data_IF_496427138405
#
_entry.id   IF_496427138405
#
_cell.length_a   1.000
_cell.length_b   1.000
_cell.length_c   1.000
_cell.angle_alpha   90.00
_cell.angle_beta   90.00
_cell.angle_gamma   90.00
#
_symmetry.space_group_name_H-M   'P 1'
#
loop_
_entity.id
_entity.type
_entity.pdbx_description
1 polymer ?
#
# COMPACT_ATOMS: atom_id res chain seq x y z
N UNK A 1 23.32 0.57 8.70
CA UNK A 1 22.72 2.03 8.45
C UNK A 1 21.83 2.07 8.38
N UNK A 2 20.84 3.28 8.55
CA UNK A 2 19.74 3.73 8.76
C UNK A 2 19.12 3.97 7.27
N UNK A 3 18.45 3.43 6.40
CA UNK A 3 18.31 3.92 5.31
C UNK A 3 16.88 4.60 5.51
N UNK A 4 17.56 6.08 4.56
CA UNK A 4 16.75 7.27 4.19
C UNK A 4 15.71 7.16 3.30
N UNK A 5 14.42 7.56 3.68
CA UNK A 5 13.21 7.62 2.77
C UNK A 5 12.24 8.43 3.16
N UNK A 6 11.28 8.39 2.00
CA UNK A 6 10.16 9.51 2.63
C UNK A 6 8.72 8.85 2.20
N UNK A 7 7.99 9.75 3.11
CA UNK A 7 6.37 9.08 3.38
C UNK A 7 5.59 9.82 2.60
N UNK A 8 5.16 9.74 1.78
CA UNK A 8 3.78 10.03 0.74
C UNK A 8 2.69 9.48 0.87
N UNK A 9 1.87 10.19 0.86
CA UNK A 9 0.15 9.78 1.39
C UNK A 9 -0.79 10.33 0.96
N UNK A 10 -0.97 9.78 -0.94
CA UNK A 10 -1.99 10.19 -1.46
C UNK A 10 -3.44 10.32 -1.13
N UNK A 11 -4.54 11.36 -0.91
CA UNK A 11 -5.54 11.28 -0.36
C UNK A 11 -6.27 11.94 -1.71
N UNK A 12 -7.52 11.78 -1.70
CA UNK A 12 -8.68 12.45 -2.62
C UNK A 12 -9.67 12.27 -1.71
N UNK A 13 -10.60 13.59 -2.29
CA UNK A 13 -11.87 13.83 -1.49
C UNK A 13 -13.17 12.47 -2.27
N UNK A 14 -13.12 12.31 -3.32
CA UNK A 14 -14.22 11.37 -3.59
C UNK A 14 -13.65 9.69 -3.26
N UNK A 15 -14.77 9.46 -2.69
CA UNK A 15 -14.78 7.93 -2.75
C UNK A 15 -16.33 7.40 -2.36
N UNK A 16 -16.33 6.14 -3.18
CA UNK A 16 -17.35 5.66 -3.86
C UNK A 16 -18.30 5.16 -2.55
N UNK A 17 -17.50 3.87 -1.82
CA UNK A 17 -17.88 3.40 -0.57
C UNK A 17 -17.94 4.03 0.39
N UNK A 18 -17.22 5.18 1.12
CA UNK A 18 -17.10 6.01 2.23
C UNK A 18 -16.73 7.23 1.78
N UNK A 19 -18.75 8.23 1.47
CA UNK A 19 -18.16 9.69 1.00
C UNK A 19 -17.08 10.51 1.82
N UNK A 20 -16.19 10.70 1.07
CA UNK A 20 -15.25 12.10 2.09
C UNK A 20 -14.31 11.29 2.88
N UNK A 21 -14.03 10.02 2.71
CA UNK A 21 -13.33 8.79 3.41
C UNK A 21 -11.94 9.67 4.24
N UNK A 22 -10.93 10.35 3.21
CA UNK A 22 -10.23 11.09 4.30
C UNK A 22 -10.28 11.98 5.06
N UNK A 23 -11.50 12.43 5.48
CA UNK A 23 -11.58 13.49 6.33
C UNK A 23 -12.56 12.95 7.52
N UNK A 24 -13.08 11.55 7.42
CA UNK A 24 -13.72 11.41 7.98
C UNK A 24 -13.06 10.83 9.84
N UNK A 25 -13.75 11.07 10.67
CA UNK A 25 -13.05 11.43 11.67
C UNK A 25 -12.83 10.40 12.52
N UNK A 26 -11.78 10.49 12.87
CA UNK A 26 -11.23 9.10 13.99
C UNK A 26 -10.77 9.20 15.57
N UNK A 27 -11.28 9.75 16.30
CA UNK A 27 -11.09 10.31 17.70
C UNK A 27 -10.71 11.50 17.66
N UNK A 28 -11.60 12.49 16.99
CA UNK A 28 -11.25 13.83 17.29
C UNK A 28 -10.24 14.23 16.07
N UNK A 29 -9.72 13.51 14.75
CA UNK A 29 -8.75 13.98 13.97
C UNK A 29 -9.34 13.35 12.40
N UNK A 30 -9.17 13.90 11.49
CA UNK A 30 -9.61 13.22 10.12
C UNK A 30 -8.04 11.55 9.94
N UNK A 31 -9.29 10.99 9.12
CA UNK A 31 -8.39 10.11 9.15
C UNK A 31 -6.86 9.82 8.26
N UNK A 32 -6.93 10.79 7.24
CA UNK A 32 -5.75 11.06 6.75
C UNK A 32 -4.53 11.73 7.61
N UNK A 33 -4.99 12.60 8.77
CA UNK A 33 -4.29 12.84 9.49
C UNK A 33 -3.88 11.53 10.42
N UNK A 34 -4.49 11.16 10.89
CA UNK A 34 -3.93 9.76 11.64
C UNK A 34 -3.35 8.90 10.91
N UNK A 35 -3.53 8.24 9.29
CA UNK A 35 -2.45 8.03 8.61
C UNK A 35 -0.94 8.52 8.78
N UNK A 36 -1.05 10.10 8.24
CA UNK A 36 0.11 10.62 8.39
C UNK A 36 0.55 10.70 9.87
N UNK A 37 0.32 10.90 11.09
CA UNK A 37 0.48 10.21 12.88
C UNK A 37 1.60 8.83 12.68
N UNK A 38 1.04 7.98 12.14
CA UNK A 38 1.73 6.58 12.15
C UNK A 38 3.38 6.71 11.53
N UNK A 39 3.29 7.43 10.06
CA UNK A 39 4.35 7.62 9.48
C UNK A 39 4.98 8.45 10.02
N UNK A 40 4.59 9.87 11.16
CA UNK A 40 5.63 10.37 11.53
C UNK A 40 6.29 9.78 12.92
N UNK A 41 5.69 8.50 13.32
CA UNK A 41 6.52 7.65 14.18
C UNK A 41 7.74 6.71 13.76
N UNK A 42 7.97 6.74 12.19
CA UNK A 42 9.26 6.26 11.93
C UNK A 42 10.27 7.35 11.80
N UNK A 43 11.54 6.89 11.27
CA UNK A 43 12.59 7.22 10.80
C UNK A 43 12.53 8.09 9.75
N UNK A 44 11.17 8.48 8.75
CA UNK A 44 11.38 8.59 7.91
C UNK A 44 11.92 10.37 7.44
N UNK A 45 12.58 10.59 6.47
CA UNK A 45 13.25 11.96 6.49
C UNK A 45 12.14 12.88 6.31
N UNK A 46 10.52 12.78 5.71
CA UNK A 46 9.37 13.53 5.56
C UNK A 46 8.24 12.82 5.32
N UNK A 47 7.70 13.72 5.81
CA UNK A 47 6.44 12.34 5.74
C UNK A 47 5.25 13.81 4.89
N UNK A 48 4.48 13.54 3.95
CA UNK A 48 3.36 14.55 3.26
C UNK A 48 2.37 13.64 2.57
N UNK A 49 0.89 14.42 2.13
CA UNK A 49 -0.02 14.23 1.92
C UNK A 49 0.32 15.12 0.73
N UNK A 50 -0.16 14.14 -0.19
CA UNK A 50 -0.42 14.64 -1.57
C UNK A 50 -2.11 14.17 -2.26
N UNK A 51 -2.15 15.51 -2.21
CA UNK A 51 -3.94 15.84 -2.51
C UNK A 51 -4.33 16.72 -3.50
N UNK A 52 -5.55 16.91 -4.32
CA UNK A 52 -5.59 18.03 -5.36
C UNK A 52 -6.86 18.96 -4.59
N UNK A 53 -7.49 18.70 -3.31
CA UNK A 53 -8.36 19.24 -2.89
C UNK A 53 -8.12 20.44 -1.43
N UNK A 54 -8.63 21.17 -1.63
CA UNK A 54 -8.27 22.28 0.00
C UNK A 54 -8.51 21.55 0.98
N UNK A 55 -9.55 21.29 1.15
CA UNK A 55 -10.41 20.64 2.59
C UNK A 55 -9.24 19.78 3.17
N UNK A 56 -8.75 19.05 2.10
CA UNK A 56 -7.82 17.88 2.66
C UNK A 56 -6.52 18.83 3.21
N UNK A 57 -5.96 19.75 2.42
CA UNK A 57 -4.87 20.59 2.54
C UNK A 57 -5.32 21.35 3.57
N UNK A 58 -6.74 22.30 4.11
CA UNK A 58 -6.62 22.22 5.23
C UNK A 58 -6.71 21.53 6.57
N UNK A 59 -7.86 20.51 6.71
CA UNK A 59 -7.74 19.49 7.46
C UNK A 59 -6.21 19.28 7.79
N UNK A 60 -5.12 18.86 7.16
CA UNK A 60 -3.76 18.26 7.28
C UNK A 60 -2.98 19.44 8.25
N UNK A 61 -2.83 20.80 7.34
CA UNK A 61 -2.57 22.02 7.47
C UNK A 61 -2.78 22.50 9.28
N UNK A 62 -4.40 22.15 9.60
CA UNK A 62 -4.57 22.27 11.09
C UNK A 62 -4.14 21.68 12.24
N UNK A 63 -3.43 20.58 11.78
CA UNK A 63 -2.62 19.53 12.27
C UNK A 63 -1.02 19.22 12.06
N UNK A 64 -0.55 20.16 11.35
CA UNK A 64 0.99 20.01 10.91
C UNK A 64 1.32 19.47 9.93
N UNK A 65 0.32 18.71 9.46
CA UNK A 65 1.14 17.92 8.20
C UNK A 65 1.07 18.82 7.05
N UNK A 66 2.67 18.68 6.75
CA UNK A 66 2.76 18.56 4.87
C UNK A 66 2.41 18.57 4.38
N UNK A 67 1.41 19.03 3.15
CA UNK A 67 0.94 18.76 2.46
C UNK A 67 2.16 19.45 0.78
N UNK A 68 1.66 18.36 -0.37
CA UNK A 68 2.14 18.46 -2.13
C UNK A 68 0.59 18.76 -2.57
N UNK A 69 0.43 19.92 -3.06
CA UNK A 69 -0.86 20.16 -4.13
C UNK A 69 -0.77 19.67 -5.38
N UNK A 70 -1.49 18.54 -5.85
CA UNK A 70 -1.34 17.73 -7.15
C UNK A 70 -2.29 17.85 -8.10
N UNK A 71 -2.35 17.66 -9.62
CA UNK A 71 -3.51 17.85 -10.13
C UNK A 71 -4.91 17.09 -9.60
N UNK A 72 -5.93 17.38 -10.11
CA UNK A 72 -7.27 16.25 -10.01
C UNK A 72 -7.55 15.82 -10.92
N UNK A 73 -6.51 15.40 -11.91
CA UNK A 73 -6.67 14.68 -13.14
C UNK A 73 -6.17 12.88 -12.91
N UNK A 74 -5.38 12.59 -11.86
CA UNK A 74 -4.92 11.50 -11.17
C UNK A 74 -6.04 10.40 -11.00
N UNK A 75 -6.03 9.07 -11.60
CA UNK A 75 -6.76 8.33 -11.26
C UNK A 75 -6.35 7.31 -10.27
N UNK A 76 -5.40 7.28 -10.42
CA UNK A 76 -4.48 6.30 -8.81
C UNK A 76 -3.88 7.24 -8.23
N UNK A 77 -3.45 6.23 -7.08
CA UNK A 77 -2.16 7.20 -6.19
C UNK A 77 -1.31 7.04 -6.67
N UNK A 78 -0.25 6.08 -7.26
CA UNK A 78 0.68 5.89 -7.29
C UNK A 78 0.76 7.06 -8.38
N UNK A 79 -0.07 7.50 -10.03
CA UNK A 79 -0.04 9.08 -10.70
C UNK A 79 0.32 9.94 -9.90
N UNK A 80 -0.44 9.94 -8.81
CA UNK A 80 -0.24 11.41 -7.76
C UNK A 80 1.12 11.53 -7.42
N UNK A 81 1.26 10.40 -6.78
CA UNK A 81 2.52 10.52 -6.19
C UNK A 81 3.83 10.52 -7.02
N UNK A 82 4.09 10.06 -8.22
CA UNK A 82 4.72 10.57 -9.19
C UNK A 82 4.92 12.10 -9.50
N UNK A 83 3.65 12.54 -9.62
CA UNK A 83 3.44 14.26 -9.28
C UNK A 83 4.02 14.76 -8.22
N UNK A 84 4.13 14.44 -7.06
CA UNK A 84 4.54 15.19 -5.70
C UNK A 84 6.20 14.55 -5.85
N UNK A 85 6.39 13.28 -6.16
CA UNK A 85 7.93 13.15 -6.03
C UNK A 85 8.60 14.38 -7.07
N UNK A 86 8.02 14.49 -8.55
CA UNK A 86 8.66 15.68 -9.12
C UNK A 86 8.37 17.28 -8.89
N UNK A 87 7.55 18.11 -7.95
CA UNK A 87 7.23 19.10 -7.61
C UNK A 87 7.97 19.32 -6.06
N UNK A 88 8.05 17.88 -5.73
CA UNK A 88 9.16 18.18 -4.35
C UNK A 88 10.85 18.01 -4.85
N UNK A 89 11.17 17.52 -6.09
CA UNK A 89 12.38 18.02 -6.94
C UNK A 89 13.08 16.38 -6.22
N UNK A 90 12.76 15.51 -5.81
CA UNK A 90 13.64 13.94 -5.03
C UNK A 90 14.37 13.49 -6.47
N UNK A 91 15.65 13.10 -5.76
CA UNK A 91 16.48 12.48 -6.75
C UNK A 91 15.92 11.02 -6.97
N UNK A 92 16.44 10.57 -8.21
CA UNK A 92 16.15 9.12 -8.90
C UNK A 92 16.16 8.41 -8.01
N UNK A 93 17.11 7.97 -6.71
CA UNK A 93 17.50 7.34 -5.68
C UNK A 93 16.52 7.27 -4.44
N UNK A 94 16.30 8.18 -4.03
CA UNK A 94 15.60 8.49 -3.09
C UNK A 94 14.40 7.48 -2.87
N UNK A 95 14.33 7.02 -1.97
CA UNK A 95 13.26 5.94 -1.29
C UNK A 95 11.81 6.77 -1.12
N UNK A 96 10.77 6.53 -1.74
CA UNK A 96 9.50 7.09 -1.34
C UNK A 96 8.60 5.76 -1.09
N UNK A 97 7.75 5.70 0.10
CA UNK A 97 6.76 4.78 0.54
C UNK A 97 5.22 5.52 0.14
N UNK A 98 4.68 4.69 -0.30
CA UNK A 98 3.41 4.93 -0.42
C UNK A 98 2.22 4.64 0.77
N UNK A 99 2.21 5.11 1.43
CA UNK A 99 1.16 4.87 2.73
C UNK A 99 -0.16 5.41 2.55
N UNK A 100 -1.37 4.34 2.42
CA UNK A 100 -2.74 4.80 1.94
C UNK A 100 -3.28 5.74 3.27
N UNK A 101 -4.01 6.50 2.94
CA UNK A 101 -4.45 7.23 3.39
C UNK A 101 -6.16 7.14 4.63
N UNK A 102 -6.25 6.04 3.90
CA UNK A 102 -7.03 4.69 4.66
C UNK A 102 -6.29 3.88 5.66
N UNK A 103 -5.55 4.41 5.99
CA UNK A 103 -4.93 3.10 6.50
C UNK A 103 -4.27 3.98 8.23
N UNK A 104 -5.10 4.36 8.88
CA UNK A 104 -5.01 5.01 9.91
C UNK A 104 -4.56 4.31 11.51
N UNK A 105 -4.28 3.12 11.58
CA UNK A 105 -3.69 2.06 12.11
C UNK A 105 -2.64 1.32 11.52
N UNK A 106 -2.06 1.54 10.51
CA UNK A 106 -0.87 1.10 9.79
C UNK A 106 0.58 1.07 10.98
N UNK A 107 1.02 -0.14 11.04
CA UNK A 107 2.09 -0.30 12.18
C UNK A 107 3.79 0.76 11.41
N UNK A 108 4.03 1.37 11.99
CA UNK A 108 5.03 2.16 11.71
C UNK A 108 6.35 1.14 11.50
N UNK A 109 6.52 0.09 12.12
CA UNK A 109 7.48 -0.85 11.61
C UNK A 109 7.61 -1.66 10.34
N UNK A 110 6.32 -1.37 9.83
CA UNK A 110 6.05 -2.05 8.58
C UNK A 110 5.99 -0.96 7.57
N UNK A 111 6.10 0.21 7.52
CA UNK A 111 6.24 1.26 6.46
C UNK A 111 7.68 1.58 6.58
N UNK A 112 8.73 1.08 7.32
CA UNK A 112 10.07 0.89 7.53
C UNK A 112 11.00 -0.32 6.83
N UNK A 113 10.09 -1.26 7.40
CA UNK A 113 10.47 -2.68 6.78
C UNK A 113 10.13 -2.87 4.89
N UNK A 114 9.19 -1.92 4.33
CA UNK A 114 9.24 -2.09 2.90
C UNK A 114 10.43 -1.28 2.93
N UNK A 115 10.59 0.41 3.16
CA UNK A 115 11.73 0.77 2.57
C UNK A 115 12.88 -0.01 2.93
N UNK A 116 13.47 -0.58 3.52
CA UNK A 116 14.30 -1.33 3.82
C UNK A 116 14.92 -2.15 2.97
N UNK A 117 13.61 -3.31 2.82
CA UNK A 117 13.64 -4.27 1.46
C UNK A 117 13.96 -3.85 0.36
N UNK A 118 13.40 -2.32 0.12
CA UNK A 118 13.68 -1.87 -1.57
C UNK A 118 15.19 -1.06 -1.58
N UNK A 119 15.82 -0.67 -0.30
CA UNK A 119 16.88 -0.50 0.00
C UNK A 119 18.02 -1.42 -0.55
N UNK A 120 17.70 -3.02 0.13
CA UNK A 120 18.59 -3.97 -0.10
C UNK A 120 18.42 -4.14 -1.44
N UNK A 121 17.07 -4.09 -2.35
CA UNK A 121 17.34 -4.69 -3.85
C UNK A 121 17.64 -3.75 -4.86
N UNK A 122 17.81 -4.75 -5.80
CA UNK A 122 17.97 -3.81 -7.16
C UNK A 122 16.86 -3.41 -7.57
N UNK A 123 15.75 -4.03 -6.96
CA UNK A 123 13.84 -3.67 -7.59
C UNK A 123 14.08 -2.28 -7.80
N UNK A 124 13.22 -1.61 -8.25
CA UNK A 124 12.57 -0.64 -8.46
C UNK A 124 11.40 -0.02 -7.80
N UNK A 125 10.65 -0.73 -7.49
CA UNK A 125 9.83 -1.50 -6.24
C UNK A 125 9.47 -2.13 -5.04
N UNK A 126 9.10 -2.03 -4.23
CA UNK A 126 8.84 -3.09 -2.60
C UNK A 126 7.11 -2.67 -2.65
N UNK A 127 6.92 -4.42 -2.09
CA UNK A 127 5.77 -4.16 -1.42
C UNK A 127 5.62 -5.46 -0.26
N UNK A 128 5.00 -5.88 0.41
CA UNK A 128 4.16 -6.74 1.55
C UNK A 128 3.14 -7.62 1.43
N UNK A 129 3.56 -8.76 2.13
CA UNK A 129 2.73 -9.78 2.01
C UNK A 129 2.41 -10.71 3.46
N UNK A 130 1.85 -11.55 3.56
CA UNK A 130 1.83 -12.03 4.62
C UNK A 130 1.12 -13.34 4.39
N UNK A 131 1.17 -14.31 5.54
CA UNK A 131 0.64 -15.62 5.01
C UNK A 131 -0.86 -15.63 5.26
N UNK A 132 -1.74 -17.12 4.45
CA UNK A 132 -2.96 -16.73 4.74
C UNK A 132 -3.40 -18.35 5.07
N UNK A 133 -3.70 -18.53 6.20
CA UNK A 133 -4.02 -19.78 6.93
C UNK A 133 -5.68 -20.05 6.96
N UNK A 134 -6.24 -19.32 6.42
CA UNK A 134 -8.11 -19.78 6.08
C UNK A 134 -7.96 -20.06 4.25
N UNK A 135 -8.98 -21.08 4.46
CA UNK A 135 -9.41 -21.32 3.23
C UNK A 135 -10.44 -20.21 2.75
N UNK A 136 -11.32 -19.65 3.34
CA UNK A 136 -12.19 -18.79 2.87
C UNK A 136 -11.50 -17.11 2.60
N UNK A 137 -10.33 -16.57 3.26
CA UNK A 137 -9.50 -15.79 2.90
C UNK A 137 -8.75 -15.85 1.26
N UNK A 138 -8.10 -17.51 1.08
CA UNK A 138 -7.49 -18.05 0.24
C UNK A 138 -8.42 -17.87 -1.08
N UNK A 139 -9.60 -18.45 -0.92
CA UNK A 139 -10.64 -18.20 -2.11
C UNK A 139 -11.34 -17.01 -2.80
N UNK A 140 -11.20 -15.88 -1.57
CA UNK A 140 -12.21 -14.65 -1.76
C UNK A 140 -10.93 -14.26 -2.46
N UNK A 141 -12.20 -13.26 -3.71
CA UNK A 141 -11.20 -12.35 -4.61
C UNK A 141 -10.58 -11.07 -4.34
N UNK A 142 -11.46 -10.67 -3.16
CA UNK A 142 -10.90 -9.14 -2.46
C UNK A 142 -9.55 -9.14 -1.64
N UNK A 143 -9.15 -10.30 -1.63
CA UNK A 143 -7.97 -11.01 -1.22
C UNK A 143 -7.23 -11.49 -2.24
N UNK A 144 -5.88 -10.03 -2.47
CA UNK A 144 -5.16 -10.74 -3.73
C UNK A 144 -4.10 -11.70 -3.00
N UNK A 145 -3.29 -12.36 -3.96
CA UNK A 145 -2.72 -13.74 -3.52
C UNK A 145 -1.53 -13.17 -4.39
N UNK A 146 0.23 -13.19 -3.73
CA UNK A 146 1.13 -13.13 -4.33
C UNK A 146 1.39 -14.29 -4.52
N UNK A 147 2.42 -14.97 -5.66
CA UNK A 147 3.50 -15.78 -5.59
C UNK A 147 5.14 -15.18 -5.58
N UNK A 148 5.77 -15.74 -5.05
CA UNK A 148 7.39 -15.33 -5.18
C UNK A 148 8.33 -16.15 -5.38
N UNK A 149 9.28 -15.47 -6.07
CA UNK A 149 10.66 -16.88 -6.25
C UNK A 149 11.32 -16.59 -4.90
N UNK A 150 12.69 -17.86 -5.41
CA UNK A 150 13.81 -17.49 -4.14
C UNK A 150 14.13 -16.13 -3.81
N UNK A 151 14.23 -15.68 -4.62
CA UNK A 151 14.75 -14.03 -4.27
C UNK A 151 14.10 -13.16 -3.52
N UNK A 152 12.79 -13.35 -2.76
CA UNK A 152 11.61 -12.77 -2.89
C UNK A 152 11.31 -11.77 -3.78
N UNK A 153 11.10 -11.75 -4.69
CA UNK A 153 10.59 -11.02 -5.58
C UNK A 153 9.41 -12.00 -6.04
N UNK A 154 8.25 -10.41 -6.47
CA UNK A 154 6.90 -10.94 -7.37
C UNK A 154 7.28 -11.66 -8.50
N UNK A 155 6.88 -13.16 -8.15
CA UNK A 155 6.50 -13.64 -9.95
C UNK A 155 5.08 -13.00 -10.14
N UNK A 156 3.74 -12.90 -9.34
CA UNK A 156 2.32 -12.69 -9.77
C UNK A 156 1.54 -12.01 -9.10
N UNK A 157 0.83 -11.65 -9.19
CA UNK A 157 -0.58 -11.37 -8.38
C UNK A 157 -1.60 -11.51 -8.59
N UNK A 158 -2.97 -12.19 -8.11
CA UNK A 158 -3.69 -12.50 -8.53
C UNK A 158 -4.97 -12.82 -7.37
N UNK A 159 -6.17 -12.27 -8.21
CA UNK A 159 -7.50 -12.44 -7.39
C UNK A 159 -7.73 -13.75 -7.29
N UNK A 160 -7.44 -14.60 -8.06
CA UNK A 160 -7.17 -16.16 -8.02
C UNK A 160 -6.88 -16.71 -6.99
N UNK A 161 -7.19 -18.05 -6.69
CA UNK A 161 -6.14 -18.73 -5.65
C UNK A 161 -5.00 -19.16 -6.01
N UNK A 162 -4.54 -18.72 -6.34
CA UNK A 162 -2.45 -18.62 -6.34
C UNK A 162 -2.09 -18.87 -5.13
N UNK A 163 -0.64 -19.74 -5.09
CA UNK A 163 -0.46 -21.12 -5.74
C UNK A 163 -1.81 -22.24 -5.52
N UNK A 164 -2.16 -23.00 -6.37
CA UNK A 164 -2.94 -24.16 -6.62
C UNK A 164 -2.52 -25.07 -5.59
N UNK A 165 -3.17 -25.27 -4.01
CA UNK A 165 -2.49 -26.60 -3.42
C UNK A 165 -3.27 -27.45 -3.81
N UNK A 166 -3.01 -28.58 -5.03
CA UNK A 166 -3.67 -29.30 -5.91
C UNK A 166 -4.14 -30.05 -4.58
N UNK A 167 -2.77 -31.18 -4.03
CA UNK A 167 -3.39 -32.22 -3.17
C UNK A 167 -4.36 -31.80 -2.22
N UNK A 168 -3.67 -30.65 -1.27
CA UNK A 168 -4.59 -30.29 -0.20
C UNK A 168 -5.86 -29.84 -0.72
N UNK A 169 -6.26 -29.59 -1.67
CA UNK A 169 -7.78 -28.95 -2.11
C UNK A 169 -8.49 -30.41 -2.73
N UNK A 170 -7.89 -31.18 -3.27
CA UNK A 170 -8.04 -32.43 -3.27
C UNK A 170 -8.87 -33.48 -2.14
N UNK A 171 -8.41 -32.82 -1.18
CA UNK A 171 -9.12 -33.78 0.00
C UNK A 171 -10.81 -33.87 -0.01
N UNK A 172 -11.57 -34.66 1.00
CA UNK A 172 -13.01 -34.27 1.68
C UNK A 172 -12.74 -33.39 2.31
N UNK A 173 -11.74 -32.90 3.31
CA UNK A 173 -11.64 -31.81 4.12
C UNK A 173 -10.61 -30.80 3.44
N UNK A 174 -10.57 -29.67 2.73
CA UNK A 174 -9.65 -28.94 1.57
C UNK A 174 -9.26 -28.12 3.13
N UNK A 175 -7.81 -27.86 3.07
CA UNK A 175 -7.18 -27.06 4.32
C UNK A 175 -5.66 -26.38 3.92
N UNK A 176 -4.88 -25.25 3.92
CA UNK A 176 -3.90 -24.87 3.62
C UNK A 176 -2.74 -25.65 4.26
N UNK A 177 -1.87 -25.49 3.48
CA UNK A 177 -0.37 -26.54 4.08
C UNK A 177 0.39 -24.97 4.79
N UNK A 178 0.44 -25.70 6.11
CA UNK A 178 1.57 -24.65 6.94
C UNK A 178 2.89 -24.33 6.26
N UNK A 179 3.22 -25.76 6.09
CA UNK A 179 4.73 -25.36 5.63
C UNK A 179 4.93 -24.77 4.30
N UNK A 180 4.32 -24.39 3.40
CA UNK A 180 3.69 -23.24 2.19
C UNK A 180 2.90 -22.78 2.27
N UNK A 181 2.25 -21.81 3.02
CA UNK A 181 1.11 -20.77 3.17
C UNK A 181 0.97 -19.85 1.93
N UNK A 182 -0.37 -20.04 1.17
CA UNK A 182 -0.13 -19.02 0.27
C UNK A 182 -0.46 -17.55 0.76
N UNK A 183 0.66 -16.71 0.07
CA UNK A 183 0.47 -15.42 0.63
C UNK A 183 -0.52 -14.33 0.24
N UNK A 184 -0.78 -13.41 0.79
CA UNK A 184 -1.63 -12.41 1.07
C UNK A 184 -0.92 -11.03 0.82
N UNK A 185 -1.04 -10.58 -0.66
CA UNK A 185 -0.58 -8.97 -0.54
C UNK A 185 -1.29 -8.16 0.59
N UNK A 186 0.08 -7.10 0.61
CA UNK A 186 -0.55 -5.65 1.27
C UNK A 186 -0.81 -4.54 0.39
N UNK A 187 -1.30 -3.85 0.32
CA UNK A 187 -0.82 -2.68 -0.35
C UNK A 187 -0.39 -1.30 -0.54
N UNK A 188 0.83 -1.62 0.22
CA UNK A 188 1.65 -0.68 0.67
C UNK A 188 2.72 -0.76 -0.21
N UNK A 189 3.64 0.06 -0.73
CA UNK A 189 4.69 0.08 -1.68
C UNK A 189 6.08 1.15 -1.14
N UNK A 190 6.94 0.91 -1.83
CA UNK A 190 8.20 1.87 -1.67
C UNK A 190 8.68 1.64 -2.99
N UNK A 191 8.92 2.96 -3.76
CA UNK A 191 9.47 3.29 -4.95
C UNK A 191 10.83 3.90 -5.04
N UNK A 192 11.60 3.20 -5.64
CA UNK A 192 12.67 4.75 -6.46
C UNK A 192 11.87 5.59 -7.09
N UNK A 193 12.02 6.79 -6.26
CA UNK A 193 11.45 8.11 -7.16
C UNK A 193 11.79 8.35 -8.68
N UNK A 194 12.81 7.87 -8.99
CA UNK A 194 12.80 7.54 -11.17
C UNK A 194 11.72 7.07 -11.50
N UNK A 195 11.86 5.88 -10.74
CA UNK A 195 10.81 4.68 -11.06
C UNK A 195 8.90 5.33 -11.07
N UNK A 196 8.95 5.66 -10.06
CA UNK A 196 7.85 6.46 -10.53
C UNK A 196 7.72 7.45 -11.47
N UNK A 197 8.96 8.51 -11.71
CA UNK A 197 8.65 9.37 -12.96
C UNK A 197 8.52 8.37 -14.09
N UNK A 198 9.04 7.01 -14.25
CA UNK A 198 8.40 6.40 -15.28
C UNK A 198 7.77 5.45 -15.68
N UNK A 199 7.57 5.31 -14.12
CA UNK A 199 5.92 3.97 -13.95
C UNK A 199 4.78 5.26 -14.87
N UNK A 200 4.58 6.29 -14.65
CA UNK A 200 3.55 7.15 -15.64
C UNK A 200 3.87 7.39 -16.99
N UNK A 201 4.84 6.66 -17.91
CA UNK A 201 5.04 6.62 -19.10
C UNK A 201 4.81 5.30 -19.48
N UNK A 202 5.03 3.96 -18.72
CA UNK A 202 4.57 2.63 -18.87
C UNK A 202 3.22 2.91 -18.92
N UNK A 203 2.48 2.00 -21.07
CA UNK A 203 1.70 1.69 -20.70
C UNK A 203 1.13 0.56 -20.00
N UNK A 204 -0.57 0.48 -19.75
CA UNK A 204 -1.10 0.06 -19.10
C UNK A 204 -1.31 -1.58 -19.72
N UNK A 205 -1.04 -2.04 -18.54
CA UNK A 205 -1.33 -3.83 -18.95
C UNK A 205 -2.85 -4.58 -19.16
N UNK A 206 -2.81 -5.53 -19.75
CA UNK A 206 -4.19 -5.78 -20.62
C UNK A 206 -3.96 -6.93 -18.95
N UNK A 207 -3.45 -7.44 -18.10
CA UNK A 207 -3.37 -8.49 -16.67
C UNK A 207 -3.61 -7.10 -15.88
N UNK A 208 -3.43 -5.77 -15.80
CA UNK A 208 -3.67 -4.88 -15.17
C UNK A 208 -5.19 -4.45 -14.82
N UNK A 209 -6.01 -4.25 -16.40
CA UNK A 209 -7.49 -4.03 -16.78
C UNK A 209 -8.17 -5.24 -15.66
N UNK A 210 -7.99 -6.71 -16.51
CA UNK A 210 -8.39 -7.77 -15.94
C UNK A 210 -8.86 -8.37 -14.51
N UNK A 211 -7.60 -8.04 -13.69
CA UNK A 211 -7.07 -7.80 -12.59
C UNK A 211 -7.82 -6.85 -11.24
N UNK A 212 -7.54 -5.73 -12.23
CA UNK A 212 -7.68 -4.84 -11.57
C UNK A 212 -7.26 -3.97 -10.02
N UNK A 213 -5.18 -4.29 -10.94
CA UNK A 213 -4.10 -4.81 -9.77
C UNK A 213 -3.44 -3.88 -10.53
N UNK A 214 -2.71 -2.30 -10.05
CA UNK A 214 -2.19 -1.66 -10.81
C UNK A 214 -0.40 -1.89 -10.72
N UNK A 215 0.11 -2.79 -9.44
CA UNK A 215 1.41 -3.68 -9.80
C UNK A 215 1.97 -4.57 -10.75
N UNK A 216 0.71 -5.09 -11.45
CA UNK A 216 0.80 -5.77 -12.58
C UNK A 216 1.53 -5.49 -13.48
N UNK A 217 1.22 -3.51 -13.71
CA UNK A 217 1.88 -2.95 -15.10
C UNK A 217 3.38 -3.42 -14.74
N UNK A 218 3.78 -3.26 -13.78
CA UNK A 218 5.07 -3.22 -13.10
C UNK A 218 5.57 -4.32 -13.48
N UNK A 219 5.62 -5.89 -13.20
CA UNK A 219 5.81 -6.57 -13.76
C UNK A 219 5.35 -7.34 -15.07
N UNK A 220 4.24 -6.94 -16.39
CA UNK A 220 4.54 -6.91 -17.39
C UNK A 220 5.41 -6.33 -18.22
N UNK A 221 5.97 -4.69 -17.45
CA UNK A 221 7.06 -4.58 -17.98
C UNK A 221 8.56 -4.91 -17.73
N UNK A 222 8.39 -6.41 -17.30
CA UNK A 222 9.49 -7.01 -17.02
C UNK A 222 10.77 -6.26 -15.83
N UNK A 223 10.23 -5.56 -14.86
CA UNK A 223 10.48 -4.91 -13.36
C UNK A 223 9.98 -5.70 -12.44
N UNK A 224 11.02 -6.08 -11.59
CA UNK A 224 11.01 -6.80 -10.44
C UNK A 224 10.30 -6.00 -9.53
N UNK A 225 9.70 -6.68 -8.44
CA UNK A 225 9.07 -6.07 -7.13
C UNK A 225 9.70 -6.88 -6.03
N UNK A 226 10.53 -6.74 -5.20
CA UNK A 226 11.16 -6.99 -3.55
C UNK A 226 9.46 -7.02 -2.56
N UNK A 227 9.72 -8.53 -2.13
CA UNK A 227 8.62 -8.16 -1.06
C UNK A 227 8.91 -8.78 0.07
N UNK A 228 8.41 -8.41 1.33
CA UNK A 228 8.72 -8.25 2.73
C UNK A 228 7.21 -9.51 3.29
N UNK A 229 7.99 -9.94 3.36
CA UNK A 229 6.96 -11.47 3.68
C UNK A 229 6.73 -10.94 5.42
N UNK A 230 5.48 -10.44 6.37
CA UNK A 230 5.70 -10.57 7.65
C UNK A 230 4.74 -12.11 8.01
N UNK A 231 5.37 -12.20 9.72
CA UNK A 231 4.67 -12.85 9.82
C UNK A 231 3.14 -13.03 10.40
N UNK A 232 3.13 -11.90 10.72
CA UNK A 232 0.89 -11.62 10.97
C UNK A 232 0.67 -10.64 10.15
N UNK A 233 -0.69 -10.61 9.89
CA UNK A 233 -1.49 -9.79 8.72
C UNK A 233 -1.23 -8.31 9.80
N UNK A 234 -1.03 -7.49 9.38
CA UNK A 234 -1.15 -5.94 9.91
C UNK A 234 -2.67 -5.77 10.04
N UNK A 235 -3.39 -4.60 10.74
CA UNK A 235 -4.67 -3.68 10.86
C UNK A 235 -5.27 -3.44 9.13
N UNK A 236 -6.56 -4.42 9.26
CA UNK A 236 -7.24 -3.75 7.90
C UNK A 236 -7.37 -2.25 8.25
N UNK A 237 -7.28 -1.97 7.01
CA UNK A 237 -7.56 -0.45 6.45
C UNK A 237 -8.94 0.04 6.31
N UNK A 238 -9.45 0.90 5.91
CA UNK A 238 -10.81 1.81 5.86
C UNK A 238 -11.46 1.98 4.77
N UNK A 239 -12.94 0.59 4.03
CA UNK A 239 -12.48 1.05 3.01
C UNK A 239 -14.67 1.18 3.40
N UNK A 240 -15.31 0.78 4.32
CA UNK A 240 -16.48 0.68 4.62
C UNK A 240 -16.97 1.39 5.68
N UNK A 241 -18.52 2.07 5.72
CA UNK A 241 -18.51 2.40 7.21
C UNK A 241 -18.35 1.26 8.04
N UNK A 242 -18.64 0.19 8.44
CA UNK A 242 -18.26 -0.87 9.41
C UNK A 242 -16.39 -1.10 9.88
N UNK A 243 -15.54 -0.74 8.93
CA UNK A 243 -14.55 -0.88 8.82
C UNK A 243 -13.77 0.57 10.07
N UNK A 244 -15.12 1.22 9.57
CA UNK A 244 -14.37 2.91 10.46
C UNK A 244 -14.83 2.74 11.76
N UNK A 245 -15.92 2.41 12.10
CA UNK A 245 -16.51 1.90 13.46
C UNK A 245 -15.54 1.09 13.74
N UNK A 246 -15.01 0.14 13.46
CA UNK A 246 -13.79 -0.77 14.22
C UNK A 246 -12.47 -0.10 14.13
N UNK A 247 -12.08 0.78 13.68
CA UNK A 247 -10.95 1.83 14.07
C UNK A 247 -11.03 2.73 15.00
N UNK A 248 -12.73 3.14 15.00
CA UNK A 248 -12.73 4.20 15.56
C UNK A 248 -13.27 3.45 17.42
N UNK A 249 -13.19 1.82 17.90
CA UNK A 249 -13.50 1.54 19.00
C UNK A 249 -12.04 1.40 19.17
N UNK A 250 -11.44 1.12 18.26
CA UNK A 250 -9.91 0.66 18.66
C UNK A 250 -8.97 2.07 19.05
N UNK A 251 -9.40 3.02 18.72
CA UNK A 251 -8.47 4.46 18.94
C UNK A 251 -9.46 5.24 20.20
N UNK A 252 -10.01 4.73 20.31
CA UNK A 252 -11.21 4.85 21.82
C UNK A 252 -10.55 4.16 23.20
N UNK A 253 -10.35 2.99 23.25
CA UNK A 253 -9.55 2.22 23.76
C UNK A 253 -8.26 2.79 23.91
N UNK A 254 -7.39 3.41 23.31
CA UNK A 254 -6.05 3.75 23.81
C UNK A 254 -6.39 5.18 24.41
#
# INVERSE_FOLDING_TARGET
MSVRFHVMIPARLSSSRLPEKALADIGGKPMVVRAAEQALKTAAQSVMVATDHERIKAACTLHGIPVVMTGGHHQSGTTRLAEAVALRGLADDDIVVNVQGDEPLIPPELIEQVAHVLAESSAPMATAAHPIYSLEEFTNPNCVKGVLNQAQQAVYFSRAPIAYPRDEMAKKQPALSQDCPPLRHIGIYAYRAGFLKQYVRLAESPLEHCESLEQLRVLWHGYPIAVKVLDNAPPAGVDTPEDLARVRAVWEAQ
#
